data_IF_661065068881
#
_entry.id   IF_661065068881
#
_cell.length_a   1.000
_cell.length_b   1.000
_cell.length_c   1.000
_cell.angle_alpha   90.00
_cell.angle_beta   90.00
_cell.angle_gamma   90.00
#
_symmetry.space_group_name_H-M   'P 1'
#
loop_
_entity.id
_entity.type
_entity.pdbx_description
1 polymer ?
#
# COMPACT_ATOMS: atom_id res chain seq x y z
N UNK A 1 -17.43 23.57 15.57
CA UNK A 1 -16.75 22.66 15.48
C UNK A 1 -17.16 22.04 13.66
N UNK A 2 -16.12 22.04 12.92
CA UNK A 2 -16.13 21.54 11.34
C UNK A 2 -16.28 20.30 11.31
N UNK A 3 -17.50 19.78 10.48
CA UNK A 3 -17.81 18.20 10.41
C UNK A 3 -16.64 17.64 9.20
N UNK A 4 -16.88 16.11 9.61
CA UNK A 4 -16.34 15.78 9.15
C UNK A 4 -16.57 15.06 8.38
N UNK A 5 -15.79 14.38 7.09
CA UNK A 5 -16.22 14.18 5.62
C UNK A 5 -16.54 12.48 5.84
N UNK A 6 -15.81 11.89 6.79
CA UNK A 6 -16.15 10.53 6.76
C UNK A 6 -16.17 10.29 8.58
N UNK A 7 -17.42 9.74 9.40
CA UNK A 7 -17.24 9.17 10.52
C UNK A 7 -17.19 7.70 10.41
N UNK A 8 -16.39 7.21 11.04
CA UNK A 8 -16.65 5.39 11.36
C UNK A 8 -16.79 5.34 13.21
N UNK A 9 -17.82 4.90 13.44
CA UNK A 9 -18.50 4.58 14.47
C UNK A 9 -18.67 3.00 15.02
N UNK A 10 -19.13 2.47 16.20
CA UNK A 10 -19.49 1.75 16.68
C UNK A 10 -18.53 0.31 16.56
N UNK A 11 -16.96 1.05 16.42
CA UNK A 11 -15.72 0.60 16.26
C UNK A 11 -15.19 -0.35 17.39
N UNK A 12 -14.19 -0.67 17.25
CA UNK A 12 -12.70 -1.27 18.29
C UNK A 12 -11.60 -0.80 18.00
N UNK A 13 -11.52 0.29 18.03
CA UNK A 13 -9.97 0.88 18.01
C UNK A 13 -9.11 0.55 18.71
N UNK A 14 -7.69 -0.03 18.26
CA UNK A 14 -6.77 0.28 19.58
C UNK A 14 -5.62 1.94 19.25
N UNK A 15 -5.02 2.57 20.14
CA UNK A 15 -5.12 3.96 20.02
C UNK A 15 -3.48 3.65 20.02
N UNK A 16 -3.14 3.02 21.04
CA UNK A 16 -1.77 2.63 21.39
C UNK A 16 -1.63 4.21 22.46
N UNK A 17 -2.32 4.96 22.85
CA UNK A 17 -2.08 5.72 24.02
C UNK A 17 -2.53 4.91 25.51
N UNK A 18 -1.25 5.31 26.35
CA UNK A 18 -1.47 4.16 27.46
C UNK A 18 -2.50 4.71 28.42
N UNK A 19 -2.99 6.45 28.20
CA UNK A 19 -3.76 6.93 28.72
C UNK A 19 -5.40 6.44 28.79
N UNK A 20 -5.47 6.25 26.79
CA UNK A 20 -6.70 5.78 26.45
C UNK A 20 -6.51 4.66 25.18
N UNK A 21 -6.37 3.60 25.60
CA UNK A 21 -5.74 2.53 24.71
C UNK A 21 -6.62 2.12 23.07
N UNK A 22 -8.15 2.68 24.18
CA UNK A 22 -9.43 1.77 23.12
C UNK A 22 -10.03 3.05 22.91
N UNK A 23 -11.26 3.22 21.81
CA UNK A 23 -11.94 4.19 21.15
C UNK A 23 -13.03 3.24 20.39
N UNK A 24 -13.79 3.98 20.07
CA UNK A 24 -15.32 3.42 19.26
C UNK A 24 -15.95 3.98 18.03
N UNK A 25 -15.08 5.27 18.14
CA UNK A 25 -14.91 6.23 16.33
C UNK A 25 -13.63 6.72 16.51
N UNK A 26 -13.67 6.99 14.93
CA UNK A 26 -12.45 7.66 14.27
C UNK A 26 -13.37 8.68 13.15
N UNK A 27 -13.08 10.38 13.54
CA UNK A 27 -13.73 11.40 12.54
C UNK A 27 -12.21 11.60 11.20
N UNK A 28 -12.91 11.69 10.35
CA UNK A 28 -11.68 12.02 8.91
C UNK A 28 -12.05 13.10 8.50
N UNK A 29 -11.34 14.17 8.40
CA UNK A 29 -11.67 15.31 7.65
C UNK A 29 -10.22 15.42 6.45
N UNK A 30 -10.43 15.94 5.45
CA UNK A 30 -9.60 16.22 4.39
C UNK A 30 -8.28 14.91 4.44
N UNK A 31 -9.25 14.20 4.44
CA UNK A 31 -8.10 12.58 4.38
C UNK A 31 -7.61 12.33 5.33
N UNK A 32 -7.62 13.04 6.16
CA UNK A 32 -6.69 12.99 7.57
C UNK A 32 -7.68 12.76 8.81
N UNK A 33 -6.94 11.68 9.63
CA UNK A 33 -7.92 11.20 11.11
C UNK A 33 -7.66 12.60 11.70
N UNK A 34 -8.81 13.40 11.97
CA UNK A 34 -8.65 14.68 13.10
C UNK A 34 -9.41 14.18 14.31
N UNK A 35 -9.51 13.14 14.30
CA UNK A 35 -10.33 12.76 15.83
C UNK A 35 -10.38 11.13 16.42
N UNK A 36 -9.91 10.64 17.07
CA UNK A 36 -10.11 9.21 17.73
C UNK A 36 -10.56 9.36 19.19
N UNK A 37 -11.82 8.38 19.08
CA UNK A 37 -12.28 8.74 20.44
C UNK A 37 -13.51 7.40 21.05
N UNK A 38 -14.47 7.86 21.57
CA UNK A 38 -15.40 7.37 22.06
C UNK A 38 -16.69 8.22 20.80
N UNK A 39 -17.46 6.93 20.11
CA UNK A 39 -18.59 7.72 19.31
C UNK A 39 -19.30 9.33 19.98
N UNK A 40 -19.46 9.19 21.42
CA UNK A 40 -20.22 10.41 22.34
C UNK A 40 -19.59 11.71 22.00
N UNK A 41 -17.97 11.76 21.79
CA UNK A 41 -17.11 12.12 21.57
C UNK A 41 -17.21 12.66 20.02
N UNK A 42 -17.28 12.26 19.36
CA UNK A 42 -17.29 12.15 17.89
C UNK A 42 -18.38 12.68 17.09
N UNK A 43 -20.17 12.50 17.61
CA UNK A 43 -21.14 12.78 17.19
C UNK A 43 -20.91 14.25 17.00
N UNK A 44 -20.70 15.39 17.48
CA UNK A 44 -20.17 16.64 16.92
C UNK A 44 -20.11 17.05 16.01
N UNK A 45 -19.17 15.91 15.06
CA UNK A 45 -18.56 16.32 13.86
C UNK A 45 -19.14 15.61 12.86
N UNK A 46 -20.54 14.65 13.18
CA UNK A 46 -21.34 14.25 12.31
C UNK A 46 -22.58 15.58 11.56
N UNK A 47 -21.71 15.85 10.20
CA UNK A 47 -23.01 17.18 9.89
C UNK A 47 -23.88 16.18 8.25
N UNK A 48 -24.69 17.22 8.01
CA UNK A 48 -25.40 16.64 6.97
C UNK A 48 -24.15 16.04 5.94
N UNK A 49 -23.64 16.22 5.67
CA UNK A 49 -22.59 15.98 4.53
C UNK A 49 -21.26 14.83 4.85
N UNK A 50 -21.45 14.51 6.07
CA UNK A 50 -20.48 13.38 6.98
C UNK A 50 -21.04 12.08 6.37
N UNK A 51 -20.56 10.99 5.68
CA UNK A 51 -20.57 9.80 5.45
C UNK A 51 -20.22 8.93 6.66
N UNK A 52 -21.46 8.27 7.56
CA UNK A 52 -21.33 8.05 8.33
C UNK A 52 -21.08 6.22 8.39
N UNK A 53 -19.79 5.46 8.73
CA UNK A 53 -19.83 4.22 8.67
C UNK A 53 -20.12 3.33 9.91
N UNK A 54 -20.95 2.66 9.76
CA UNK A 54 -21.22 1.84 10.90
C UNK A 54 -20.04 0.30 11.22
N UNK A 55 -19.47 0.29 12.13
CA UNK A 55 -18.45 -0.75 12.27
C UNK A 55 -18.89 -2.21 12.59
N UNK A 56 -20.30 -1.81 12.95
CA UNK A 56 -21.14 -3.09 13.53
C UNK A 56 -20.38 -3.87 15.10
N UNK A 57 -19.26 -2.99 15.60
CA UNK A 57 -18.61 -3.59 16.78
C UNK A 57 -17.10 -4.72 16.18
N UNK A 58 -16.94 -4.49 14.84
CA UNK A 58 -15.92 -5.20 14.62
C UNK A 58 -14.43 -4.12 14.41
N UNK A 59 -13.12 -4.85 14.61
CA UNK A 59 -11.89 -3.97 14.98
C UNK A 59 -11.56 -3.25 13.55
N UNK A 60 -11.36 -1.98 13.66
CA UNK A 60 -10.81 -0.65 12.71
C UNK A 60 -9.12 -1.01 13.59
N UNK A 61 -8.32 -1.19 12.45
CA UNK A 61 -6.80 -1.41 12.58
C UNK A 61 -6.29 -0.26 11.71
N UNK A 62 -5.19 -0.09 12.18
CA UNK A 62 -4.29 1.31 11.65
C UNK A 62 -4.01 0.92 10.39
N UNK A 63 -4.31 0.60 9.23
CA UNK A 63 -3.24 0.27 7.81
C UNK A 63 -2.77 -0.98 8.35
N UNK A 64 -3.43 -1.88 8.77
CA UNK A 64 -2.47 -3.56 8.98
C UNK A 64 -3.00 -4.15 7.33
N UNK A 65 -2.11 -4.27 6.67
CA UNK A 65 -2.08 -5.06 5.76
C UNK A 65 -1.16 -6.01 6.02
N UNK A 66 -2.17 -6.69 6.84
CA UNK A 66 -1.79 -8.06 7.41
C UNK A 66 -2.53 -9.43 6.55
N UNK A 67 -1.70 -10.05 5.79
CA UNK A 67 -1.71 -11.52 5.31
C UNK A 67 -1.91 -12.32 6.70
N UNK A 68 -3.23 -12.28 7.04
CA UNK A 68 -3.99 -12.60 8.32
C UNK A 68 -4.14 -13.57 7.76
N UNK A 69 -3.90 -15.29 8.06
CA UNK A 69 -4.59 -16.53 8.31
C UNK A 69 -5.67 -16.94 8.77
N UNK A 70 -6.92 -16.88 8.56
CA UNK A 70 -7.63 -17.90 9.10
C UNK A 70 -7.89 -18.99 8.61
N UNK A 71 -6.99 -20.30 9.00
CA UNK A 71 -7.54 -21.48 9.12
C UNK A 71 -8.61 -21.65 8.99
N UNK A 72 -9.75 -21.89 7.78
CA UNK A 72 -11.47 -22.20 7.52
C UNK A 72 -12.04 -21.11 7.38
N UNK A 73 -12.63 -20.83 6.21
CA UNK A 73 -13.99 -20.19 5.65
C UNK A 73 -13.15 -19.09 5.01
N UNK A 74 -14.17 -19.34 3.38
CA UNK A 74 -13.50 -17.91 2.64
C UNK A 74 -14.64 -16.80 2.97
N UNK A 75 -14.22 -15.85 3.12
CA UNK A 75 -14.96 -14.81 3.65
C UNK A 75 -13.91 -13.54 2.13
N UNK A 76 -15.07 -12.84 1.56
CA UNK A 76 -14.67 -12.04 0.57
C UNK A 76 -15.36 -10.42 1.29
N UNK A 77 -14.30 -9.48 1.36
CA UNK A 77 -14.74 -7.84 1.32
C UNK A 77 -14.58 -7.04 1.02
N UNK A 78 -16.08 -6.85 0.47
CA UNK A 78 -16.44 -5.41 -0.24
C UNK A 78 -15.08 -4.41 0.61
N UNK A 79 -14.56 -4.15 -0.51
CA UNK A 79 -13.28 -3.44 -0.43
C UNK A 79 -14.78 -1.36 -0.73
N UNK A 80 -14.37 -0.72 -0.26
CA UNK A 80 -15.23 0.53 -0.13
C UNK A 80 -14.18 1.65 -1.05
N UNK A 81 -14.06 1.88 -2.34
CA UNK A 81 -12.99 2.93 -2.89
C UNK A 81 -14.15 4.02 -2.88
N UNK A 82 -13.68 4.94 -2.34
CA UNK A 82 -14.00 6.18 -2.32
C UNK A 82 -12.73 7.21 -2.06
N UNK A 83 -12.44 7.79 -2.90
CA UNK A 83 -11.15 9.30 -3.01
C UNK A 83 -11.35 9.46 -4.46
N UNK A 84 -11.47 10.53 -4.59
CA UNK A 84 -11.41 11.94 -6.20
C UNK A 84 -10.30 12.37 -6.02
N UNK A 85 -9.82 13.19 -6.78
CA UNK A 85 -8.60 13.30 -7.52
C UNK A 85 -8.85 14.85 -7.52
N UNK A 86 -7.34 15.60 -7.34
CA UNK A 86 -7.74 17.06 -7.37
C UNK A 86 -6.41 17.60 -7.28
N UNK A 87 -5.66 17.63 -8.68
CA UNK A 87 -4.94 18.43 -9.82
C UNK A 87 -4.23 19.06 -8.79
N UNK A 88 -2.29 19.21 -9.45
CA UNK A 88 -1.89 19.83 -10.51
C UNK A 88 0.07 20.13 -10.26
N UNK A 89 0.31 19.58 -10.74
CA UNK A 89 2.08 19.51 -11.78
C UNK A 89 3.08 20.07 -10.76
N UNK A 90 3.83 19.11 -10.80
CA UNK A 90 5.47 19.45 -10.97
C UNK A 90 6.04 19.16 -12.58
N UNK A 91 6.47 19.76 -12.98
CA UNK A 91 7.30 19.52 -14.28
C UNK A 91 8.67 18.32 -13.98
N UNK A 92 7.95 17.10 -13.98
CA UNK A 92 8.88 15.93 -14.29
C UNK A 92 8.28 14.51 -13.93
N UNK A 93 8.58 13.18 -14.31
CA UNK A 93 7.82 12.25 -14.05
C UNK A 93 7.25 12.19 -12.27
N UNK A 94 6.21 11.82 -12.31
CA UNK A 94 5.22 11.48 -11.05
C UNK A 94 6.00 10.33 -10.42
N UNK A 95 5.94 10.56 -8.84
CA UNK A 95 6.54 9.27 -8.27
C UNK A 95 5.12 8.09 -9.15
N UNK A 96 4.23 8.31 -9.17
CA UNK A 96 3.67 6.95 -9.35
C UNK A 96 4.14 6.46 -10.99
N UNK A 97 4.44 7.38 -11.97
CA UNK A 97 5.12 7.25 -12.98
C UNK A 97 6.07 6.75 -13.14
N UNK A 98 6.90 6.83 -12.19
CA UNK A 98 8.41 6.64 -11.82
C UNK A 98 8.10 4.84 -11.13
N UNK A 99 7.49 4.49 -10.40
CA UNK A 99 7.24 3.69 -9.87
C UNK A 99 6.29 2.84 -11.46
N UNK A 100 5.49 3.24 -12.37
CA UNK A 100 5.18 2.28 -13.29
C UNK A 100 6.69 1.49 -14.44
N UNK A 101 6.89 2.78 -14.38
CA UNK A 101 8.42 2.45 -14.95
C UNK A 101 9.55 1.71 -14.71
N UNK A 102 9.25 1.64 -13.20
CA UNK A 102 9.92 0.81 -12.61
C UNK A 102 9.43 -0.96 -13.25
N UNK A 103 7.66 -1.16 -12.83
CA UNK A 103 7.36 -1.81 -13.43
C UNK A 103 7.22 -2.56 -14.67
N UNK A 104 7.31 -2.72 -15.78
CA UNK A 104 7.16 -2.05 -16.78
C UNK A 104 8.84 -2.55 -17.09
N UNK A 105 10.09 -2.38 -16.45
CA UNK A 105 11.49 -2.35 -16.25
C UNK A 105 11.29 -3.68 -15.81
N UNK A 106 10.69 -4.46 -15.02
CA UNK A 106 10.65 -5.40 -14.73
C UNK A 106 10.05 -6.69 -15.61
N UNK A 107 8.98 -6.46 -15.98
CA UNK A 107 8.07 -7.29 -16.62
C UNK A 107 8.58 -7.41 -17.93
N UNK A 108 9.82 -6.48 -18.72
CA UNK A 108 10.71 -6.73 -19.95
C UNK A 108 11.88 -7.31 -19.51
N UNK A 109 12.61 -7.35 -18.23
CA UNK A 109 13.47 -8.26 -17.64
C UNK A 109 14.71 -7.04 -18.15
N UNK A 110 14.05 -5.58 -18.14
CA UNK A 110 15.28 -4.27 -18.35
C UNK A 110 15.67 -4.13 -17.11
N UNK A 111 17.28 -4.97 -16.71
CA UNK A 111 18.24 -4.05 -16.22
C UNK A 111 18.72 -3.03 -15.72
N UNK A 112 18.87 -2.62 -16.87
CA UNK A 112 19.67 -1.07 -16.96
C UNK A 112 18.10 -0.04 -16.81
N UNK A 113 17.07 0.01 -17.49
CA UNK A 113 16.01 0.80 -16.77
C UNK A 113 15.35 0.19 -15.47
N UNK A 114 15.85 -0.68 -15.47
CA UNK A 114 15.33 -0.82 -13.46
C UNK A 114 16.51 -0.23 -12.64
N UNK A 115 17.93 -0.34 -12.96
CA UNK A 115 18.68 0.31 -12.55
C UNK A 115 19.07 1.86 -12.51
N UNK A 116 18.30 2.46 -13.35
CA UNK A 116 17.87 3.83 -13.74
C UNK A 116 16.41 4.25 -13.04
N UNK A 117 15.80 3.46 -12.51
CA UNK A 117 14.80 3.89 -11.70
C UNK A 117 14.88 3.65 -9.66
N UNK A 118 16.25 3.27 -9.57
CA UNK A 118 16.03 2.96 -8.04
C UNK A 118 17.71 3.83 -7.74
N UNK A 119 17.52 4.43 -6.58
CA UNK A 119 18.68 5.21 -6.11
C UNK A 119 19.50 4.27 -5.54
N UNK A 120 21.08 4.96 -5.52
CA UNK A 120 22.46 4.23 -4.92
C UNK A 120 22.21 3.64 -3.54
N UNK A 121 21.10 4.00 -2.66
CA UNK A 121 21.30 3.64 -1.21
C UNK A 121 19.33 3.09 -1.04
N UNK A 122 18.99 2.39 -2.31
CA UNK A 122 17.97 1.63 -2.03
C UNK A 122 17.75 1.02 -1.21
N UNK A 123 16.10 0.87 0.01
CA UNK A 123 15.96 0.26 1.19
C UNK A 123 15.09 -1.29 0.14
N UNK A 124 15.58 -2.32 -0.31
CA UNK A 124 14.44 -2.94 -0.68
C UNK A 124 14.14 -3.95 0.19
N UNK A 125 13.26 -4.20 0.40
CA UNK A 125 12.43 -5.45 1.14
C UNK A 125 11.70 -6.32 0.66
N UNK A 126 11.98 -7.61 0.05
CA UNK A 126 10.55 -8.47 0.13
C UNK A 126 10.36 -9.28 1.26
N UNK A 127 8.64 -9.46 1.56
CA UNK A 127 8.32 -9.65 2.67
C UNK A 127 8.81 -9.30 4.25
N UNK A 128 9.13 -10.73 4.46
CA UNK A 128 10.08 -10.41 5.87
C UNK A 128 11.47 -10.54 6.02
N UNK A 129 12.15 -10.58 4.86
CA UNK A 129 13.29 -10.59 4.69
C UNK A 129 14.11 -9.43 5.53
N UNK A 130 15.34 -9.25 5.27
CA UNK A 130 15.74 -8.30 5.74
C UNK A 130 16.22 -7.46 4.79
N UNK A 131 16.16 -5.76 4.66
CA UNK A 131 16.12 -5.00 3.78
C UNK A 131 17.88 -4.82 3.02
N UNK A 132 18.01 -4.15 2.29
CA UNK A 132 19.27 -4.41 1.07
C UNK A 132 19.35 -2.62 1.95
N UNK A 133 20.40 -2.31 1.55
CA UNK A 133 21.29 -0.91 1.80
C UNK A 133 21.45 -0.29 0.85
N UNK A 134 21.92 -1.10 -0.28
CA UNK A 134 22.29 -0.68 -1.41
C UNK A 134 21.80 -1.15 -2.58
N UNK A 135 21.79 -0.12 -3.77
CA UNK A 135 21.86 -0.73 -4.95
C UNK A 135 22.63 -1.75 -5.56
N UNK A 136 23.68 -2.19 -5.20
CA UNK A 136 24.11 -3.49 -5.60
C UNK A 136 24.22 -4.74 -4.48
N UNK A 137 23.28 -4.35 -3.52
CA UNK A 137 22.58 -5.40 -2.53
C UNK A 137 21.37 -5.92 -3.08
N UNK A 138 20.55 -4.60 -3.88
CA UNK A 138 19.53 -4.86 -4.55
C UNK A 138 19.35 -6.06 -5.92
N UNK A 139 20.41 -5.20 -6.64
CA UNK A 139 20.76 -5.88 -7.91
C UNK A 139 21.13 -7.29 -7.54
N UNK A 140 22.28 -7.78 -6.42
CA UNK A 140 22.36 -9.20 -5.90
C UNK A 140 21.39 -9.92 -5.95
N UNK A 141 20.16 -9.35 -4.97
CA UNK A 141 18.73 -9.86 -5.23
C UNK A 141 17.71 -10.13 -6.24
N UNK A 142 17.83 -9.33 -6.99
CA UNK A 142 16.37 -8.87 -8.16
C UNK A 142 17.16 -9.43 -9.48
N UNK A 143 18.39 -9.38 -9.87
CA UNK A 143 18.32 -10.12 -11.01
C UNK A 143 18.66 -11.58 -10.92
N UNK A 144 19.22 -12.79 -10.37
CA UNK A 144 19.38 -13.70 -10.01
C UNK A 144 17.48 -14.02 -9.65
N UNK A 145 16.92 -13.64 -9.25
CA UNK A 145 15.51 -13.80 -9.20
C UNK A 145 14.51 -13.51 -10.75
N UNK A 146 14.91 -12.22 -11.35
CA UNK A 146 14.23 -12.58 -13.00
C UNK A 146 14.75 -13.42 -14.03
N UNK A 147 16.08 -14.10 -13.69
CA UNK A 147 16.92 -14.70 -14.23
C UNK A 147 16.29 -16.48 -13.95
N UNK A 148 15.47 -16.64 -12.87
CA UNK A 148 15.36 -17.52 -12.34
C UNK A 148 13.10 -17.85 -13.34
N UNK A 149 12.76 -16.86 -13.69
CA UNK A 149 11.54 -16.93 -14.24
C UNK A 149 11.16 -16.62 -15.62
N UNK A 150 10.71 -17.61 -16.24
CA UNK A 150 10.41 -17.40 -18.17
C UNK A 150 10.06 -15.64 -18.04
N UNK A 151 8.74 -15.43 -17.20
CA UNK A 151 8.36 -13.74 -17.89
C UNK A 151 7.45 -13.85 -16.14
N UNK A 152 7.10 -12.66 -15.78
CA UNK A 152 6.81 -11.58 -14.99
C UNK A 152 6.04 -10.49 -15.57
N UNK A 153 4.57 -10.44 -15.31
CA UNK A 153 3.58 -9.34 -15.45
C UNK A 153 2.82 -8.69 -14.28
N UNK A 154 3.07 -7.63 -14.25
CA UNK A 154 2.71 -6.57 -13.13
C UNK A 154 0.80 -6.13 -13.84
N UNK A 155 -0.21 -7.00 -12.87
CA UNK A 155 -1.30 -6.02 -12.93
C UNK A 155 -1.93 -4.91 -12.40
N UNK A 156 -1.49 -3.81 -12.54
CA UNK A 156 -1.83 -2.77 -11.33
C UNK A 156 -3.41 -2.73 -11.36
N UNK A 157 -3.96 -3.04 -9.95
CA UNK A 157 -5.26 -3.02 -9.83
C UNK A 157 -5.25 -1.13 -9.43
N UNK A 158 -4.66 -0.98 -8.42
CA UNK A 158 -5.04 0.77 -7.76
C UNK A 158 -3.48 0.66 -8.13
N UNK A 159 -3.16 2.36 -8.21
CA UNK A 159 -2.09 2.97 -7.55
C UNK A 159 -2.27 4.26 -6.52
N UNK A 160 -2.27 4.64 -5.45
CA UNK A 160 -2.07 5.82 -4.80
C UNK A 160 -0.77 6.70 -4.41
N UNK A 161 -0.76 7.99 -4.92
CA UNK A 161 0.83 8.87 -4.47
C UNK A 161 -0.01 9.82 -3.20
N UNK A 162 1.02 9.49 -2.44
CA UNK A 162 0.88 10.39 -1.31
C UNK A 162 1.94 11.68 -1.48
N UNK A 163 1.20 13.12 -0.38
CA UNK A 163 2.41 14.56 -0.93
C UNK A 163 3.30 14.31 -0.50
N UNK A 164 4.05 13.38 0.16
CA UNK A 164 5.69 13.00 0.66
C UNK A 164 6.46 11.90 -0.42
N UNK A 165 5.64 11.96 -1.68
CA UNK A 165 6.57 10.73 -2.65
C UNK A 165 6.25 9.64 -2.20
N UNK A 166 5.47 9.03 -1.37
CA UNK A 166 5.32 7.72 -1.20
C UNK A 166 3.97 7.12 -2.50
N UNK A 167 4.12 5.72 -2.67
CA UNK A 167 3.13 5.57 -3.67
C UNK A 167 3.07 4.18 -3.28
N UNK A 168 1.62 3.95 -3.42
CA UNK A 168 1.26 2.78 -2.80
C UNK A 168 0.02 1.73 -4.23
N UNK A 169 0.60 0.54 -4.30
CA UNK A 169 0.15 0.08 -5.78
C UNK A 169 -0.38 -1.50 -4.85
N UNK A 170 -1.62 -1.84 -5.32
CA UNK A 170 -1.96 -3.10 -5.36
C UNK A 170 -1.87 -3.61 -6.77
N UNK A 171 -1.81 -5.03 -7.08
CA UNK A 171 -1.68 -5.63 -8.12
C UNK A 171 -1.79 -6.84 -7.56
N UNK A 172 -2.82 -7.65 -8.95
CA UNK A 172 -1.89 -9.01 -9.27
C UNK A 172 -0.39 -9.26 -9.77
N UNK A 173 0.51 -9.95 -9.62
CA UNK A 173 1.61 -10.75 -9.99
C UNK A 173 1.66 -11.83 -11.21
N UNK A 174 1.29 -11.86 -11.86
CA UNK A 174 1.74 -13.46 -13.04
C UNK A 174 3.15 -13.76 -13.14
N UNK A 175 3.18 -14.80 -12.36
CA UNK A 175 4.76 -15.63 -13.05
C UNK A 175 4.30 -16.70 -14.32
N UNK A 176 5.41 -16.95 -14.57
CA UNK A 176 5.40 -17.99 -15.77
C UNK A 176 7.04 -18.33 -15.36
N UNK A 177 6.94 -19.33 -14.64
CA UNK A 177 8.26 -20.59 -13.96
C UNK A 177 8.89 -20.83 -15.66
N UNK A 178 10.23 -21.48 -15.65
CA UNK A 178 10.94 -22.01 -16.34
C UNK A 178 10.37 -23.10 -17.01
N UNK A 179 9.82 -24.04 -15.73
CA UNK A 179 9.12 -25.51 -16.12
C UNK A 179 7.71 -25.14 -17.00
N UNK A 180 7.05 -23.82 -17.34
CA UNK A 180 6.17 -23.64 -17.82
C UNK A 180 4.86 -23.43 -16.87
N UNK A 181 5.00 -23.84 -15.28
CA UNK A 181 3.98 -23.58 -14.57
C UNK A 181 3.21 -21.71 -14.05
N UNK A 182 2.34 -21.76 -13.95
CA UNK A 182 2.21 -20.04 -14.34
C UNK A 182 1.12 -20.31 -12.91
N UNK A 183 1.09 -18.49 -12.06
CA UNK A 183 0.61 -19.03 -11.00
C UNK A 183 0.41 -16.86 -11.19
N UNK A 184 -0.49 -16.38 -10.51
CA UNK A 184 -1.24 -15.13 -10.17
C UNK A 184 -0.80 -15.25 -8.49
N UNK A 185 0.11 -14.47 -8.15
CA UNK A 185 -0.40 -13.77 -6.19
C UNK A 185 -0.40 -12.23 -6.69
N UNK A 186 -1.35 -12.05 -5.33
CA UNK A 186 -2.05 -10.81 -5.16
C UNK A 186 -0.73 -10.38 -3.96
N UNK A 187 -0.42 -8.86 -4.37
CA UNK A 187 0.50 -8.13 -3.79
C UNK A 187 0.41 -6.51 -3.48
N UNK A 188 1.08 -6.10 -2.60
CA UNK A 188 0.66 -4.43 -2.44
C UNK A 188 2.30 -3.93 -1.78
N UNK A 189 2.25 -3.33 -3.37
CA UNK A 189 3.94 -2.79 -2.71
C UNK A 189 3.41 -1.17 -2.12
N UNK A 190 4.89 -1.05 -1.43
CA UNK A 190 5.05 0.49 -1.00
C UNK A 190 6.91 0.83 -1.57
N UNK A 191 6.31 2.03 -2.43
CA UNK A 191 7.84 3.02 -2.80
C UNK A 191 7.70 4.18 -2.29
N UNK A 192 8.59 4.91 -1.84
CA UNK A 192 9.19 6.16 -1.40
C UNK A 192 10.11 6.48 -2.90
N UNK A 193 9.41 7.75 -3.31
CA UNK A 193 10.15 8.59 -4.33
C UNK A 193 11.11 9.54 -4.03
N UNK A 194 12.73 9.90 -4.36
CA UNK A 194 12.81 10.79 -4.10
C UNK A 194 14.06 11.38 -4.87
N UNK A 195 14.38 12.74 -5.30
CA UNK A 195 14.71 12.80 -6.74
C UNK A 195 14.52 12.35 -7.89
N UNK A 196 13.56 12.13 -8.05
CA UNK A 196 13.18 11.07 -9.57
C UNK A 196 13.94 9.56 -8.94
N UNK A 197 14.03 8.82 -7.92
CA UNK A 197 14.36 7.73 -7.68
C UNK A 197 13.62 7.10 -6.23
N UNK A 198 13.45 5.52 -6.76
CA UNK A 198 13.26 4.89 -5.35
C UNK A 198 13.89 4.53 -4.78
N UNK A 199 14.08 5.06 -3.55
CA UNK A 199 15.03 4.71 -2.33
C UNK A 199 14.44 4.08 -1.36
N UNK A 200 12.88 3.50 -1.02
CA UNK A 200 12.63 2.40 -0.40
C UNK A 200 11.91 1.66 -1.24
N UNK A 201 11.77 0.22 -1.44
CA UNK A 201 11.05 -0.30 -1.71
C UNK A 201 10.34 -1.78 -1.06
N UNK A 202 9.36 -1.66 -0.81
CA UNK A 202 8.94 -2.96 0.11
C UNK A 202 7.61 -3.76 -0.72
N UNK A 203 7.95 -4.69 -0.93
CA UNK A 203 6.79 -6.23 -1.51
C UNK A 203 6.13 -6.77 -0.13
N UNK A 204 4.85 -6.49 -0.02
CA UNK A 204 3.98 -7.57 0.93
C UNK A 204 3.06 -8.26 -0.03
N UNK A 205 3.40 -9.53 -0.29
CA UNK A 205 3.52 -10.51 -1.48
C UNK A 205 2.32 -11.78 -0.67
N UNK A 206 1.03 -12.63 -0.39
CA UNK A 206 0.98 -13.78 -0.36
C UNK A 206 1.84 -14.86 -1.27
N UNK A 207 2.79 -15.28 -1.31
CA UNK A 207 3.83 -16.10 -1.66
C UNK A 207 3.22 -17.78 -1.48
N UNK A 208 2.23 -18.08 -0.77
CA UNK A 208 1.56 -19.20 0.31
C UNK A 208 0.85 -19.87 -1.07
N UNK A 209 1.54 -20.92 -1.91
CA UNK A 209 0.88 -22.03 -2.38
C UNK A 209 0.73 -23.62 -1.65
#
# INVERSE_FOLDING_TARGET
>A
MTPADVVVRNARIYTGDPARPHASAVAITDGQITKVDSYEAIAPYVGESTRVIDAQGRRVVRGLNDSLRFVGGHYQFPVLSTLRESTMRTVGPSPAGIVRTLLDAIDNHDLDSMDACVADDVHFRFGSADPTDTKADFAATMYPFLRGIAAIRHEVIDIWEAHDGSVIATMDVHYKRLDGHQLTLPSCNVFRVRNGLIHDYRIYMDISL
#
